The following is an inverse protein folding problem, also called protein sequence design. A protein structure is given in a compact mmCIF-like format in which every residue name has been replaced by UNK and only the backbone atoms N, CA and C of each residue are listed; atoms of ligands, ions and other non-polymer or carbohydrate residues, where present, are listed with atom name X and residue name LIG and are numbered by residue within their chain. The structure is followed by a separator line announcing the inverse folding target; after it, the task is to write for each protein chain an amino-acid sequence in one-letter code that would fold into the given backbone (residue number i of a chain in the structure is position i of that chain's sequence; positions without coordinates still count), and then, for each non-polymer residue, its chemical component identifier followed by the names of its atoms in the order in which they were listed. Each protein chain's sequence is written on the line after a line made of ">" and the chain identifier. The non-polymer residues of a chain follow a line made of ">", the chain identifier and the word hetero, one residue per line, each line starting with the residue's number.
data_IF_385912002417
#
_entry.id   IF_385912002417
#
_cell.length_a   1.000
_cell.length_b   1.000
_cell.length_c   1.000
_cell.angle_alpha   90.00
_cell.angle_beta   90.00
_cell.angle_gamma   90.00
#
_symmetry.space_group_name_H-M   'P 1'
#
loop_
_entity.id
_entity.type
_entity.pdbx_description
1 polymer ?
#
# COMPACT_ATOMS: atom_id res chain seq x y z
N UNK A 1 9.13 10.81 3.27
CA UNK A 1 8.51 10.13 2.39
C UNK A 1 7.68 10.92 1.61
N UNK A 2 7.68 10.85 -0.26
CA UNK A 2 7.67 12.00 -0.65
C UNK A 2 5.78 12.14 -0.91
N UNK A 3 5.24 12.93 -1.70
CA UNK A 3 3.82 13.19 -1.73
C UNK A 3 3.49 12.37 -2.63
N UNK A 4 2.62 11.71 -2.50
CA UNK A 4 1.84 10.24 -3.43
C UNK A 4 1.40 11.22 -4.60
N UNK A 5 1.30 12.78 -4.67
CA UNK A 5 1.63 12.83 -5.87
C UNK A 5 2.12 13.68 -6.71
N UNK A 6 3.21 13.50 -5.94
CA UNK A 6 4.57 13.52 -7.10
C UNK A 6 5.01 12.47 -7.38
N UNK A 7 4.20 11.13 -7.20
CA UNK A 7 4.86 9.87 -8.25
C UNK A 7 4.18 10.33 -9.84
N UNK A 8 5.21 10.12 -10.77
CA UNK A 8 4.49 10.20 -11.62
C UNK A 8 4.24 9.16 -12.39
N UNK A 9 3.24 9.07 -13.74
CA UNK A 9 2.73 7.98 -14.55
C UNK A 9 3.38 6.91 -14.80
N UNK A 10 4.80 7.15 -15.20
CA UNK A 10 5.80 6.21 -15.10
C UNK A 10 6.85 5.32 -14.03
N UNK A 11 6.79 6.07 -12.95
CA UNK A 11 6.91 5.71 -11.56
C UNK A 11 5.79 4.15 -11.19
N UNK A 12 4.75 5.03 -11.27
CA UNK A 12 3.48 4.33 -11.03
C UNK A 12 3.47 2.79 -12.05
N UNK A 13 3.39 3.09 -12.88
CA UNK A 13 3.65 1.78 -14.17
C UNK A 13 4.98 0.75 -13.74
N UNK A 14 6.12 1.42 -13.32
CA UNK A 14 6.80 0.16 -12.61
C UNK A 14 6.42 -0.06 -11.27
N UNK A 15 5.37 0.62 -10.65
CA UNK A 15 5.39 -0.42 -9.30
C UNK A 15 4.11 -1.12 -9.79
N UNK A 16 3.21 -1.07 -10.99
CA UNK A 16 2.13 -2.01 -10.82
C UNK A 16 3.00 -3.01 -11.78
N UNK A 17 3.76 -3.10 -12.44
CA UNK A 17 4.73 -4.05 -13.19
C UNK A 17 5.34 -4.52 -11.85
N UNK A 18 5.68 -4.21 -10.81
CA UNK A 18 6.60 -4.97 -9.90
C UNK A 18 5.53 -5.89 -8.93
N UNK A 19 4.37 -5.39 -9.17
CA UNK A 19 3.36 -5.85 -8.10
C UNK A 19 2.43 -7.12 -8.58
N UNK A 20 3.01 -7.54 -10.44
CA UNK A 20 2.68 -8.27 -11.56
C UNK A 20 0.91 -7.57 -11.79
N UNK A 21 0.63 -6.71 -11.84
CA UNK A 21 -0.53 -6.27 -11.90
C UNK A 21 -0.91 -6.53 -13.41
N UNK A 22 -0.04 -6.45 -14.17
CA UNK A 22 -0.21 -6.72 -16.03
C UNK A 22 -0.84 -5.71 -16.20
N UNK A 23 -1.64 -4.77 -16.18
CA UNK A 23 -2.32 -3.55 -16.69
C UNK A 23 -1.40 -2.58 -17.93
N UNK A 24 -2.46 -2.32 -18.64
CA UNK A 24 -2.60 -1.51 -19.74
C UNK A 24 -1.99 -0.06 -19.55
N UNK A 25 -2.04 0.78 -20.03
CA UNK A 25 -1.81 2.32 -19.84
C UNK A 25 -2.75 3.24 -19.66
N UNK A 26 -4.53 2.60 -20.15
CA UNK A 26 -5.48 2.83 -19.90
C UNK A 26 -6.15 2.69 -18.19
N UNK A 27 -6.01 1.53 -18.43
CA UNK A 27 -6.07 1.15 -16.56
C UNK A 27 -5.28 1.86 -15.83
N UNK A 28 -3.75 1.59 -15.84
CA UNK A 28 -3.01 2.52 -14.82
C UNK A 28 -3.61 4.25 -14.86
N UNK A 29 -3.52 4.63 -16.25
CA UNK A 29 -4.60 5.64 -15.71
C UNK A 29 -5.87 6.27 -14.98
N UNK A 30 -6.54 5.09 -14.66
CA UNK A 30 -8.03 4.89 -14.42
C UNK A 30 -7.46 4.19 -12.83
N UNK A 31 -6.14 3.54 -12.67
CA UNK A 31 -5.72 2.95 -11.46
C UNK A 31 -5.14 4.42 -10.34
N UNK A 32 -4.48 5.07 -11.47
CA UNK A 32 -3.34 6.16 -10.59
C UNK A 32 -4.29 7.43 -9.60
N UNK A 33 -5.31 7.92 -9.82
CA UNK A 33 -6.01 8.78 -8.97
C UNK A 33 -6.45 7.74 -7.62
N UNK A 34 -6.84 6.87 -8.11
CA UNK A 34 -7.50 5.75 -6.95
C UNK A 34 -5.84 5.68 -5.93
N UNK A 35 -4.83 4.77 -6.20
CA UNK A 35 -3.58 5.00 -5.50
C UNK A 35 -3.32 6.17 -5.15
N UNK A 36 -3.30 7.20 -5.46
CA UNK A 36 -3.06 9.02 -4.86
C UNK A 36 -3.72 9.03 -3.74
N UNK A 37 -5.45 8.61 -3.62
CA UNK A 37 -6.35 9.32 -3.28
C UNK A 37 -5.69 8.10 -1.03
N UNK A 38 -5.43 6.91 -1.61
CA UNK A 38 -5.20 5.61 -0.46
C UNK A 38 -3.67 6.27 -0.04
N UNK A 39 -2.49 6.49 -0.72
CA UNK A 39 -1.18 6.81 -0.18
C UNK A 39 -1.39 8.00 0.25
N UNK A 40 -2.58 8.93 0.36
CA UNK A 40 -2.79 10.34 1.35
C UNK A 40 -2.88 9.80 2.52
N UNK A 41 -4.37 8.42 2.39
CA UNK A 41 -4.85 8.13 4.06
C UNK A 41 -4.03 7.31 4.17
N UNK A 42 -2.69 6.79 3.99
CA UNK A 42 -2.36 5.72 4.45
C UNK A 42 -0.85 6.79 5.21
N UNK A 43 -0.33 7.83 4.45
CA UNK A 43 0.44 9.10 4.97
C UNK A 43 -0.24 9.57 6.36
N UNK A 44 -1.44 9.76 6.26
CA UNK A 44 -2.07 10.60 7.29
C UNK A 44 -2.11 9.24 8.37
N UNK A 45 -2.22 7.92 8.37
CA UNK A 45 -2.12 7.21 9.18
C UNK A 45 -0.98 7.05 10.39
N UNK A 46 0.56 7.26 9.23
CA UNK A 46 1.82 7.38 9.32
C UNK A 46 1.83 8.42 10.52
N UNK A 47 0.93 9.67 10.40
CA UNK A 47 1.23 10.60 11.43
C UNK A 47 0.46 10.33 12.37
N UNK A 48 -0.21 9.20 13.34
CA UNK A 48 -0.78 8.60 14.25
C UNK A 48 0.59 8.43 14.86
N UNK A 49 0.91 8.74 16.16
CA UNK A 49 1.38 8.21 16.94
C UNK A 49 0.35 6.91 18.14
N UNK A 50 0.40 5.74 17.24
CA UNK A 50 0.00 4.70 17.62
C UNK A 50 1.15 4.34 18.80
N UNK A 51 0.22 4.56 20.39
CA UNK A 51 1.26 4.48 21.27
C UNK A 51 2.16 2.23 21.52
N UNK A 52 2.45 2.66 22.61
CA UNK A 52 3.15 1.14 22.51
C UNK A 52 1.98 -0.48 23.00
N UNK A 53 0.61 0.23 22.32
CA UNK A 53 -0.09 -1.03 21.78
C UNK A 53 0.37 -1.47 20.08
N UNK A 54 1.05 -2.45 20.35
CA UNK A 54 1.66 -3.39 20.05
C UNK A 54 0.11 -4.14 18.82
N UNK A 55 -0.39 -4.25 17.64
CA UNK A 55 -1.18 -4.48 17.14
C UNK A 55 -0.38 -5.97 16.20
N UNK A 56 -0.32 -6.25 17.00
CA UNK A 56 -0.04 -7.85 16.98
C UNK A 56 -1.18 -8.54 16.93
N UNK A 57 -1.27 -9.21 15.57
CA UNK A 57 -1.98 -10.52 15.11
C UNK A 57 -1.18 -11.41 15.78
N UNK A 58 -1.40 -11.93 16.92
CA UNK A 58 -0.74 -13.22 17.34
C UNK A 58 -0.83 -14.59 16.82
N UNK A 59 0.23 -15.01 15.60
CA UNK A 59 -0.06 -16.38 15.04
C UNK A 59 -0.16 -17.03 16.16
N UNK A 60 -1.27 -17.96 16.78
CA UNK A 60 -1.06 -19.27 17.55
C UNK A 60 -1.01 -20.21 16.88
N UNK A 61 -0.18 -20.72 16.41
CA UNK A 61 -0.45 -22.32 15.75
C UNK A 61 -0.83 -23.35 16.77
N UNK A 62 -2.13 -23.68 16.29
CA UNK A 62 -2.17 -24.93 17.05
C UNK A 62 -1.81 -26.29 16.81
N UNK A 63 -1.08 -26.52 17.13
CA UNK A 63 -0.08 -28.12 16.55
C UNK A 63 -0.98 -29.31 17.41
N UNK A 64 -1.44 -30.62 16.81
CA UNK A 64 -1.94 -31.04 17.24
C UNK A 64 -1.00 -31.77 17.86
N UNK A 65 -0.63 -32.47 19.52
CA UNK A 65 0.28 -33.48 19.53
C UNK A 65 0.52 -32.99 21.17
N UNK A 66 -0.36 -33.16 21.98
CA UNK A 66 0.07 -33.76 23.54
C UNK A 66 -1.36 -34.82 23.60
#
# INVERSE_FOLDING_TARGET
>A
MRDPKDITIEEFTLMADLAGLGMDKAELEELKPIYDLYAEYARQLHTIEFGAEEMVVEFRPDWPGS
#
